data_IF_155504504142
#
_entry.id   IF_155504504142
#
_cell.length_a   1.000
_cell.length_b   1.000
_cell.length_c   1.000
_cell.angle_alpha   90.00
_cell.angle_beta   90.00
_cell.angle_gamma   90.00
#
_symmetry.space_group_name_H-M   'P 1'
#
loop_
_entity.id
_entity.type
_entity.pdbx_description
1 polymer ?
#
# COMPACT_ATOMS: atom_id res chain seq x y z
N UNK A 1 -19.83 7.45 -6.37
CA UNK A 1 -20.85 9.00 -5.42
C UNK A 1 -20.53 8.34 -4.10
N UNK A 2 -21.48 7.15 -4.17
CA UNK A 2 -21.47 6.73 -2.22
C UNK A 2 -20.45 6.94 -1.48
N UNK A 3 -19.23 5.97 -2.38
CA UNK A 3 -17.91 5.72 -1.45
C UNK A 3 -17.66 7.54 -1.35
N UNK A 4 -16.79 8.22 -2.44
CA UNK A 4 -16.30 9.62 -1.96
C UNK A 4 -17.34 10.13 -1.21
N UNK A 5 -18.73 10.28 -1.44
CA UNK A 5 -19.24 11.26 -0.58
C UNK A 5 -19.56 10.86 0.48
N UNK A 6 -19.31 9.24 1.05
CA UNK A 6 -20.04 8.76 2.52
C UNK A 6 -18.62 8.28 2.85
N UNK A 7 -18.32 7.05 2.33
CA UNK A 7 -17.47 6.20 2.93
C UNK A 7 -16.13 6.77 3.61
N UNK A 8 -15.64 7.28 2.27
CA UNK A 8 -13.94 8.31 2.96
C UNK A 8 -14.22 9.51 3.68
N UNK A 9 -15.23 10.17 3.45
CA UNK A 9 -15.30 11.43 4.71
C UNK A 9 -15.69 11.07 5.68
N UNK A 10 -16.25 10.43 6.31
CA UNK A 10 -17.09 9.85 6.66
C UNK A 10 -16.74 8.53 8.16
N UNK A 11 -17.26 7.16 7.17
CA UNK A 11 -17.12 5.81 7.77
C UNK A 11 -15.80 5.85 7.91
N UNK A 12 -14.95 5.42 6.92
CA UNK A 12 -13.81 5.42 7.85
C UNK A 12 -13.14 6.26 8.67
N UNK A 13 -13.06 7.59 8.78
CA UNK A 13 -12.52 8.39 9.97
C UNK A 13 -13.31 7.93 11.26
N UNK A 14 -14.57 7.58 11.03
CA UNK A 14 -14.51 7.25 12.47
C UNK A 14 -14.39 5.92 12.69
N UNK A 15 -14.28 4.72 11.94
CA UNK A 15 -13.85 3.72 12.02
C UNK A 15 -12.10 4.32 13.33
N UNK A 16 -11.40 4.81 12.13
CA UNK A 16 -9.79 4.90 12.33
C UNK A 16 -9.81 5.98 13.74
N UNK A 17 -11.14 7.09 13.92
CA UNK A 17 -11.02 7.78 15.33
C UNK A 17 -11.29 6.99 16.21
N UNK A 18 -11.92 5.14 16.22
CA UNK A 18 -12.40 4.53 16.95
C UNK A 18 -11.09 3.25 17.56
N UNK A 19 -10.27 3.24 16.48
CA UNK A 19 -9.02 3.07 17.41
C UNK A 19 -8.57 1.67 15.93
N UNK A 20 -9.20 1.55 15.07
CA UNK A 20 -9.89 0.57 13.61
C UNK A 20 -8.45 0.83 12.56
N UNK A 21 -7.63 -0.54 12.27
CA UNK A 21 -6.91 -0.49 11.16
C UNK A 21 -7.62 -0.44 9.81
N UNK A 22 -8.16 0.61 9.05
CA UNK A 22 -9.37 0.31 8.01
C UNK A 22 -8.53 0.16 6.81
N UNK A 23 -8.45 -0.85 6.35
CA UNK A 23 -7.87 -1.40 4.54
C UNK A 23 -8.96 -0.98 3.57
N UNK A 24 -9.05 -0.46 2.63
CA UNK A 24 -9.76 -0.47 1.29
C UNK A 24 -9.29 -1.18 0.01
N UNK A 25 -10.43 -1.94 -0.50
CA UNK A 25 -9.76 -2.13 -1.90
C UNK A 25 -9.77 -1.59 -2.88
N UNK A 26 -10.42 -0.49 -2.49
CA UNK A 26 -9.98 1.03 -3.60
C UNK A 26 -9.03 1.55 -3.29
N UNK A 27 -8.35 3.02 -4.01
CA UNK A 27 -7.89 4.20 -3.68
C UNK A 27 -8.80 4.71 -2.78
N UNK A 28 -8.09 5.18 -1.43
CA UNK A 28 -8.44 6.27 -0.82
C UNK A 28 -8.42 7.49 -0.94
N UNK A 29 -7.06 7.67 -1.56
CA UNK A 29 -6.65 9.50 -1.62
C UNK A 29 -7.15 9.60 -3.21
N UNK A 30 -7.84 10.88 -2.85
CA UNK A 30 -8.62 11.71 -3.92
C UNK A 30 -7.45 12.54 -4.45
N UNK A 31 -6.20 13.18 -4.28
CA UNK A 31 -4.94 13.19 -4.93
C UNK A 31 -4.93 12.90 -5.90
N UNK A 32 -4.88 13.57 -6.93
CA UNK A 32 -4.73 12.79 -8.55
C UNK A 32 -2.68 13.27 -8.68
N UNK A 33 -2.36 13.91 -7.87
CA UNK A 33 -1.00 13.62 -8.34
C UNK A 33 -0.30 12.28 -7.50
N UNK A 34 0.62 11.79 -7.92
CA UNK A 34 0.97 10.40 -7.43
C UNK A 34 2.50 10.46 -7.51
N UNK A 35 3.56 10.21 -6.90
CA UNK A 35 4.70 10.62 -6.55
C UNK A 35 5.31 8.83 -6.22
N UNK A 36 6.00 8.15 -6.52
CA UNK A 36 6.53 7.26 -6.43
C UNK A 36 7.97 7.34 -6.32
N UNK A 37 8.69 6.72 -4.82
CA UNK A 37 10.37 6.85 -5.17
C UNK A 37 10.41 5.41 -4.60
N UNK A 38 11.44 5.01 -5.18
CA UNK A 38 11.49 3.36 -4.97
C UNK A 38 13.32 3.43 -5.49
N UNK A 39 13.71 2.09 -4.59
CA UNK A 39 15.02 1.80 -4.74
C UNK A 39 15.50 1.14 -6.27
N UNK A 40 14.79 1.26 -7.03
CA UNK A 40 15.24 0.93 -8.61
C UNK A 40 14.89 2.65 -9.24
N UNK A 41 14.64 3.30 -8.58
CA UNK A 41 14.48 4.69 -9.60
C UNK A 41 15.24 5.06 -10.20
N UNK A 42 15.82 5.43 -11.50
CA UNK A 42 16.59 6.11 -12.56
C UNK A 42 17.08 7.20 -11.72
N UNK A 43 16.39 8.20 -10.78
CA UNK A 43 16.87 8.99 -9.87
C UNK A 43 17.07 8.77 -8.52
N UNK A 44 18.01 8.57 -8.28
CA UNK A 44 19.17 7.87 -7.16
C UNK A 44 18.90 9.00 -5.97
N UNK A 45 18.61 10.07 -6.50
CA UNK A 45 19.03 11.48 -5.80
C UNK A 45 17.65 11.20 -4.99
N UNK A 46 16.76 10.63 -4.94
CA UNK A 46 15.21 10.71 -4.49
C UNK A 46 15.33 9.40 -3.55
N UNK A 47 15.95 8.61 -3.42
CA UNK A 47 16.40 7.48 -2.60
C UNK A 47 17.29 7.35 -2.31
N UNK A 48 17.67 7.44 -0.60
CA UNK A 48 19.38 7.25 0.12
C UNK A 48 19.42 6.31 1.01
N UNK A 49 20.40 5.54 0.76
CA UNK A 49 20.85 4.06 2.01
C UNK A 49 21.71 4.80 2.73
N UNK A 50 21.14 5.17 4.19
CA UNK A 50 22.58 5.37 5.36
C UNK A 50 22.68 4.47 5.88
N UNK A 51 24.05 4.02 6.14
CA UNK A 51 24.41 2.80 6.85
C UNK A 51 26.00 3.13 7.69
N UNK A 52 26.10 2.25 8.19
CA UNK A 52 27.72 2.10 9.05
C UNK A 52 28.64 1.01 8.45
N UNK A 53 29.58 0.67 8.52
CA UNK A 53 30.88 -0.43 8.10
C UNK A 53 30.08 -2.05 8.72
N UNK A 54 29.26 -1.85 9.77
CA UNK A 54 28.88 -2.97 10.29
C UNK A 54 27.47 -3.45 9.86
N UNK A 55 26.16 -2.03 9.36
CA UNK A 55 24.95 -1.78 8.88
C UNK A 55 25.28 -1.56 7.78
N UNK A 56 25.01 -2.49 6.48
CA UNK A 56 24.73 -2.50 4.84
C UNK A 56 23.54 -2.67 4.47
N UNK A 57 23.13 -2.01 4.00
CA UNK A 57 21.60 -2.42 3.05
C UNK A 57 22.06 -3.49 2.02
N UNK A 58 21.23 -4.55 2.11
CA UNK A 58 21.32 -5.53 0.96
C UNK A 58 20.53 -5.83 0.23
N UNK A 59 20.22 -6.33 -1.32
CA UNK A 59 19.07 -6.81 -1.91
C UNK A 59 18.68 -8.00 -1.63
N UNK A 60 17.27 -8.22 -1.42
CA UNK A 60 16.67 -9.32 -1.55
C UNK A 60 16.70 -10.20 -2.46
N UNK A 61 16.45 -11.32 -2.24
CA UNK A 61 16.59 -13.05 -3.16
C UNK A 61 14.83 -12.25 -3.83
N UNK A 62 14.08 -11.64 -3.10
CA UNK A 62 12.27 -11.79 -3.88
C UNK A 62 12.61 -10.24 -4.33
N UNK A 63 11.30 -10.47 -5.13
CA UNK A 63 11.20 -9.14 -6.20
C UNK A 63 10.57 -8.19 -5.16
N UNK A 64 10.74 -7.03 -5.56
CA UNK A 64 10.04 -5.66 -5.73
C UNK A 64 9.07 -5.09 -6.64
N UNK A 65 8.85 -3.81 -5.80
CA UNK A 65 8.22 -3.15 -6.81
C UNK A 65 9.16 -2.10 -7.83
N UNK A 66 8.57 -1.96 -8.98
CA UNK A 66 9.64 -0.78 -9.66
C UNK A 66 8.56 -0.28 -10.62
N UNK A 67 8.17 0.86 -10.69
CA UNK A 67 7.08 1.55 -12.12
C UNK A 67 8.10 1.65 -13.25
N UNK A 68 8.16 0.60 -14.25
CA UNK A 68 8.63 0.23 -15.32
C UNK A 68 8.20 0.86 -16.58
N UNK A 69 6.95 1.27 -16.36
CA UNK A 69 5.63 1.75 -17.36
C UNK A 69 4.99 2.92 -17.18
N UNK A 70 4.62 3.35 -17.99
CA UNK A 70 3.52 4.90 -17.98
C UNK A 70 2.23 3.88 -17.43
N UNK A 71 2.05 2.60 -18.50
CA UNK A 71 0.77 1.99 -18.56
C UNK A 71 1.13 0.61 -18.28
N UNK A 72 0.05 -0.22 -18.07
CA UNK A 72 0.09 -1.35 -17.18
C UNK A 72 -1.14 -1.93 -17.92
N UNK A 73 -0.78 -3.30 -18.40
CA UNK A 73 -1.93 -4.03 -19.24
C UNK A 73 -2.29 -4.86 -18.44
N UNK A 74 -3.42 -5.39 -18.67
CA UNK A 74 -3.94 -6.27 -17.76
C UNK A 74 -3.40 -7.58 -17.37
N UNK A 75 -2.94 -7.70 -16.15
CA UNK A 75 -1.87 -8.95 -16.13
C UNK A 75 -0.79 -9.02 -15.33
N UNK A 76 -0.38 -7.55 -15.82
CA UNK A 76 0.69 -6.87 -15.23
C UNK A 76 1.03 -7.05 -13.77
N UNK A 77 1.77 -7.02 -13.03
CA UNK A 77 2.45 -6.47 -11.61
C UNK A 77 3.78 -5.68 -11.53
N UNK A 78 3.50 -4.38 -11.11
CA UNK A 78 4.91 -3.24 -10.86
C UNK A 78 5.60 -4.31 -9.37
N UNK A 79 4.71 -5.07 -8.63
CA UNK A 79 5.74 -5.46 -7.70
C UNK A 79 6.40 -6.54 -8.07
N UNK A 80 6.18 -7.14 -9.16
CA UNK A 80 7.29 -8.27 -9.63
C UNK A 80 8.72 -7.54 -10.97
N UNK A 81 8.74 -6.34 -10.94
CA UNK A 81 9.41 -5.76 -11.88
C UNK A 81 10.76 -5.13 -10.94
N UNK A 82 10.77 -5.41 -10.37
CA UNK A 82 12.38 -4.23 -9.10
C UNK A 82 12.55 -4.95 -8.23
N UNK A 83 13.16 -4.66 -7.44
CA UNK A 83 14.41 -5.26 -6.38
C UNK A 83 13.73 -4.86 -5.30
N UNK A 84 14.23 -5.10 -3.65
CA UNK A 84 13.95 -4.98 -2.45
C UNK A 84 15.02 -5.17 -1.92
N UNK A 85 15.40 -4.53 -0.43
CA UNK A 85 16.20 -3.92 0.52
C UNK A 85 16.37 -4.58 1.93
N UNK A 86 17.05 -4.95 2.30
CA UNK A 86 16.91 -4.77 4.15
C UNK A 86 18.37 -4.63 4.64
N UNK A 87 17.79 -4.76 5.48
CA UNK A 87 19.14 -4.51 6.85
C UNK A 87 18.84 -5.62 7.97
N UNK A 88 20.13 -5.87 8.87
CA UNK A 88 19.93 -6.01 10.30
C UNK A 88 19.22 -5.16 11.50
N UNK A 89 18.21 -5.40 11.88
CA UNK A 89 17.87 -4.92 12.89
C UNK A 89 18.82 -4.38 14.30
N UNK A 90 18.62 -3.42 14.64
CA UNK A 90 19.67 -2.90 15.97
C UNK A 90 18.65 -2.35 16.77
N UNK A 91 18.73 -2.66 18.40
CA UNK A 91 18.53 -2.41 19.58
C UNK A 91 18.75 -1.41 19.33
N UNK A 92 17.55 -0.07 20.01
CA UNK A 92 17.88 1.08 20.69
C UNK A 92 19.11 1.14 21.65
N UNK A 93 20.36 1.82 21.26
CA UNK A 93 21.49 1.71 22.86
C UNK A 93 21.64 3.52 22.74
N UNK A 94 22.11 4.06 23.92
CA UNK A 94 22.30 5.14 24.54
C UNK A 94 23.63 5.61 23.32
N UNK A 95 24.27 4.62 22.73
CA UNK A 95 25.07 5.20 21.44
C UNK A 95 24.76 3.96 20.88
N UNK A 96 24.41 4.95 19.77
CA UNK A 96 23.70 4.37 18.15
C UNK A 96 25.10 4.39 17.17
N UNK A 97 25.88 3.12 17.45
CA UNK A 97 27.02 3.13 16.53
C UNK A 97 26.87 1.84 15.12
N UNK A 98 25.57 1.92 14.81
CA UNK A 98 25.20 0.95 13.76
C UNK A 98 24.16 1.22 13.26
N UNK A 99 23.37 2.45 13.77
CA UNK A 99 22.38 2.58 13.28
C UNK A 99 22.25 3.23 11.62
N UNK A 100 21.29 2.67 11.28
CA UNK A 100 20.91 2.75 9.30
C UNK A 100 19.79 3.39 9.23
N UNK A 101 19.26 3.60 8.27
CA UNK A 101 18.32 4.35 7.54
C UNK A 101 17.63 4.31 5.85
N UNK A 102 16.93 4.58 5.42
CA UNK A 102 16.42 4.31 4.06
C UNK A 102 15.36 5.50 4.21
N UNK A 103 15.86 6.30 3.44
CA UNK A 103 14.67 7.87 2.89
C UNK A 103 14.99 7.89 1.44
N UNK A 104 13.09 8.35 1.67
CA UNK A 104 12.48 8.52 0.48
C UNK A 104 11.72 10.10 0.32
N UNK A 105 12.37 10.62 -0.41
CA UNK A 105 12.04 12.31 -0.59
C UNK A 105 11.72 12.37 -1.97
N UNK A 106 10.50 12.51 -1.66
CA UNK A 106 9.85 12.88 -2.82
C UNK A 106 9.62 14.34 -3.53
N UNK A 107 9.61 14.37 -4.87
CA UNK A 107 9.44 16.02 -5.54
C UNK A 107 7.85 16.00 -5.85
N UNK A 108 7.45 16.84 -5.16
CA UNK A 108 5.74 16.72 -5.35
C UNK A 108 5.68 18.57 -6.05
N UNK A 109 4.30 17.89 -6.95
CA UNK A 109 4.30 19.09 -8.35
C UNK A 109 3.03 19.60 -7.81
N UNK A 110 3.02 19.81 -6.22
CA UNK A 110 1.93 20.92 -5.63
C UNK A 110 2.13 20.73 -4.09
N UNK A 111 1.73 22.04 -3.73
CA UNK A 111 1.34 21.73 -1.89
C UNK A 111 -0.11 21.14 -2.04
N UNK A 112 -0.23 20.41 -0.60
CA UNK A 112 -1.52 19.75 -0.67
C UNK A 112 -0.85 18.77 0.24
N UNK A 113 -2.67 17.70 0.61
CA UNK A 113 -2.60 16.53 1.05
C UNK A 113 -2.38 15.45 0.30
N UNK A 114 -1.61 14.34 0.95
CA UNK A 114 -1.16 13.11 0.04
C UNK A 114 -1.21 12.40 1.10
N UNK A 115 -1.83 10.93 0.60
CA UNK A 115 -1.57 10.18 1.18
C UNK A 115 -0.10 9.35 0.87
N UNK A 116 0.26 8.76 2.06
CA UNK A 116 1.07 7.91 1.98
C UNK A 116 1.03 6.45 2.24
N UNK A 117 1.73 5.85 1.08
CA UNK A 117 2.04 4.46 1.04
C UNK A 117 3.39 4.22 1.08
N UNK A 118 3.33 2.86 1.60
CA UNK A 118 4.52 2.21 2.07
C UNK A 118 4.48 0.81 1.25
N UNK A 119 6.12 0.38 0.24
CA UNK A 119 5.93 -1.10 0.37
C UNK A 119 7.09 -1.95 0.92
N UNK A 120 7.21 -3.21 0.60
CA UNK A 120 8.42 -3.98 1.29
C UNK A 120 7.93 -5.28 1.16
N UNK A 121 8.90 -6.58 0.91
CA UNK A 121 8.78 -7.74 1.26
C UNK A 121 8.66 -8.15 2.59
N UNK A 122 7.69 -9.29 3.15
CA UNK A 122 7.66 -10.51 4.25
C UNK A 122 8.98 -11.20 3.99
N UNK A 123 9.93 -11.38 4.26
CA UNK A 123 11.01 -12.18 4.41
C UNK A 123 10.80 -13.03 5.93
N UNK A 124 11.66 -13.89 5.70
CA UNK A 124 11.16 -15.05 7.17
C UNK A 124 11.85 -14.09 8.34
N UNK A 125 12.65 -13.87 8.60
CA UNK A 125 13.35 -12.44 9.91
C UNK A 125 12.67 -11.54 9.82
N UNK A 126 11.76 -10.81 9.05
CA UNK A 126 10.82 -9.91 9.55
C UNK A 126 10.58 -9.26 10.49
N UNK A 127 10.96 -8.26 11.00
CA UNK A 127 10.22 -7.87 12.89
C UNK A 127 8.80 -7.13 12.44
N UNK A 128 7.84 -6.90 13.33
CA UNK A 128 6.62 -6.85 13.62
C UNK A 128 6.35 -5.36 14.30
N UNK A 129 7.78 -4.47 14.29
CA UNK A 129 7.88 -3.04 15.05
C UNK A 129 8.55 -2.04 14.09
N UNK A 130 8.81 -2.30 12.63
CA UNK A 130 9.32 -1.90 11.59
C UNK A 130 9.25 -0.26 11.82
N UNK A 131 10.24 0.65 12.08
CA UNK A 131 10.23 1.64 12.10
C UNK A 131 10.16 3.13 11.12
N UNK A 132 8.94 3.78 11.20
CA UNK A 132 8.88 4.43 9.51
C UNK A 132 8.46 5.57 10.00
N UNK A 133 9.01 6.96 10.18
CA UNK A 133 8.77 8.55 9.75
C UNK A 133 8.27 8.83 8.99
N UNK A 134 7.44 9.62 9.00
CA UNK A 134 6.81 10.35 7.70
C UNK A 134 6.80 11.58 8.57
N UNK A 135 8.02 12.92 8.00
CA UNK A 135 8.22 14.29 8.08
C UNK A 135 7.30 14.93 6.96
N UNK A 136 6.25 15.62 7.50
CA UNK A 136 5.57 16.46 6.91
C UNK A 136 5.14 18.32 7.41
N UNK A 137 4.50 18.57 7.17
CA UNK A 137 4.12 20.02 6.93
C UNK A 137 4.22 19.92 8.85
N UNK A 138 3.04 19.11 9.23
CA UNK A 138 2.84 19.27 10.83
C UNK A 138 3.50 18.49 12.11
N UNK A 139 5.27 18.18 11.25
CA UNK A 139 6.46 17.70 11.96
C UNK A 139 6.61 16.28 11.55
N UNK A 140 6.47 15.34 13.04
CA UNK A 140 7.52 14.30 12.31
C UNK A 140 6.12 12.93 12.97
N UNK A 141 5.43 12.45 12.24
CA UNK A 141 4.08 10.95 12.32
C UNK A 141 5.54 9.41 12.84
N UNK A 142 5.72 9.20 13.49
CA UNK A 142 6.21 7.67 13.82
C UNK A 142 5.32 6.77 14.27
N UNK A 143 5.33 5.71 12.98
CA UNK A 143 4.25 4.08 12.54
C UNK A 143 5.44 3.58 13.23
N UNK A 144 4.85 2.19 13.42
CA UNK A 144 5.33 0.94 13.77
C UNK A 144 4.80 -0.25 12.67
N UNK A 145 5.57 -0.62 11.49
CA UNK A 145 4.47 -1.51 10.40
C UNK A 145 5.11 -2.74 11.13
N UNK A 146 3.70 -3.73 10.86
CA UNK A 146 4.26 -5.51 11.00
C UNK A 146 4.98 -6.37 9.75
N UNK A 147 6.17 -6.07 9.17
CA UNK A 147 6.53 -6.47 8.14
C UNK A 147 6.54 -8.29 7.81
N UNK A 148 6.25 -8.44 9.21
CA UNK A 148 5.55 -10.57 8.98
C UNK A 148 4.65 -10.37 8.33
N UNK A 149 3.87 -9.56 7.83
CA UNK A 149 2.74 -9.33 7.06
C UNK A 149 2.23 -8.70 5.80
N UNK A 150 1.75 -8.72 5.06
CA UNK A 150 1.22 -7.70 4.07
C UNK A 150 2.22 -7.17 3.03
N UNK A 151 3.18 -7.37 2.62
CA UNK A 151 4.53 -7.90 2.25
C UNK A 151 4.01 -7.70 0.69
N UNK A 152 4.60 -6.94 -0.25
CA UNK A 152 4.63 -7.08 -1.80
C UNK A 152 3.30 -6.24 -2.45
N UNK A 153 2.32 -5.41 -1.05
CA UNK A 153 1.76 -4.59 -1.75
C UNK A 153 1.52 -3.04 -0.76
N UNK A 154 0.89 -1.77 -1.21
CA UNK A 154 0.52 -1.16 -0.54
C UNK A 154 0.15 -1.24 0.88
N UNK A 155 0.73 -0.46 1.58
CA UNK A 155 0.56 -0.38 3.20
C UNK A 155 0.42 1.31 3.63
N UNK A 156 -0.72 1.36 3.70
CA UNK A 156 -1.04 3.11 3.92
C UNK A 156 -0.81 3.37 5.65
N UNK A 157 -0.35 4.62 5.60
CA UNK A 157 0.85 4.66 6.70
C UNK A 157 -0.83 6.03 7.54
N UNK A 158 -1.00 7.05 6.46
CA UNK A 158 -1.60 7.94 7.02
C UNK A 158 -1.71 9.50 5.80
N UNK A 159 -2.49 10.05 5.93
CA UNK A 159 -2.75 11.09 4.65
C UNK A 159 -2.08 12.45 5.23
N UNK A 160 -1.30 13.50 5.03
CA UNK A 160 -0.14 14.27 5.28
C UNK A 160 -0.35 15.76 4.38
N UNK A 161 -0.16 17.31 5.00
CA UNK A 161 0.09 17.92 4.51
C UNK A 161 1.78 17.94 3.99
N UNK A 162 2.17 18.45 2.42
CA UNK A 162 3.20 18.58 2.22
C UNK A 162 3.60 19.90 1.22
N UNK A 163 4.75 20.19 1.08
CA UNK A 163 4.67 21.28 0.41
C UNK A 163 5.50 21.08 -1.06
N UNK A 164 5.33 21.97 -2.13
CA UNK A 164 5.25 21.74 -3.42
C UNK A 164 6.96 21.36 -3.51
N UNK A 165 7.60 20.27 -4.30
CA UNK A 165 8.81 20.54 -4.37
C UNK A 165 9.39 19.25 -3.66
N UNK A 166 10.89 19.27 -3.79
CA UNK A 166 11.80 18.44 -3.28
C UNK A 166 12.12 19.37 -1.78
N UNK A 167 12.37 18.79 -0.35
CA UNK A 167 12.68 19.09 0.61
C UNK A 167 13.03 18.71 2.30
N UNK A 168 14.09 18.61 2.66
CA UNK A 168 14.21 17.86 3.88
C UNK A 168 13.15 17.15 5.08
N UNK A 169 12.10 18.38 5.07
CA UNK A 169 10.62 17.91 6.41
C UNK A 169 9.55 17.23 4.92
N UNK A 170 9.47 16.82 3.83
CA UNK A 170 8.65 15.97 3.40
C UNK A 170 9.32 15.13 2.52
N UNK A 171 9.22 13.84 3.61
CA UNK A 171 10.14 12.66 3.65
C UNK A 171 9.88 11.57 4.15
N UNK A 172 9.89 10.05 3.91
CA UNK A 172 9.66 9.44 4.52
C UNK A 172 11.11 8.63 4.89
N UNK A 173 11.27 7.73 6.65
CA UNK A 173 12.23 7.64 6.13
C UNK A 173 12.20 6.15 7.44
N UNK A 174 12.75 4.61 7.00
CA UNK A 174 12.86 3.34 7.76
C UNK A 174 13.94 3.67 8.79
N UNK A 175 14.06 3.05 9.97
CA UNK A 175 15.30 3.20 10.71
C UNK A 175 15.02 1.50 10.81
N UNK A 176 16.59 1.10 11.00
CA UNK A 176 17.14 -0.54 11.38
C UNK A 176 16.90 -0.46 12.82
N UNK A 177 15.57 0.37 13.81
CA UNK A 177 15.53 0.37 14.86
C UNK A 177 15.09 -0.44 15.26
N UNK A 178 14.50 -1.59 15.89
CA UNK A 178 13.74 -2.27 16.50
C UNK A 178 13.87 -2.67 17.72
N UNK A 179 12.77 -3.38 18.63
CA UNK A 179 12.45 -3.96 19.81
C UNK A 179 13.24 -5.66 19.42
N UNK A 180 12.95 -6.27 18.36
CA UNK A 180 12.95 -7.24 17.90
C UNK A 180 14.26 -7.80 17.07
N UNK A 181 14.97 -8.81 17.48
CA UNK A 181 15.93 -9.51 16.42
C UNK A 181 15.64 -9.83 14.84
N UNK A 182 15.80 -8.96 14.10
CA UNK A 182 15.11 -9.38 12.62
C UNK A 182 15.63 -8.61 11.81
N UNK A 183 15.08 -8.64 10.35
CA UNK A 183 15.34 -7.78 9.58
C UNK A 183 13.98 -6.18 9.00
N UNK A 184 14.63 -5.64 8.80
CA UNK A 184 13.47 -4.45 8.20
C UNK A 184 13.67 -4.62 6.90
N UNK A 185 12.49 -4.54 5.58
CA UNK A 185 12.74 -4.35 4.64
C UNK A 185 12.36 -3.20 3.53
N UNK A 186 13.05 -2.63 2.84
CA UNK A 186 12.61 -1.30 2.39
C UNK A 186 12.57 -1.91 0.90
N UNK A 187 11.38 -1.27 -0.08
CA UNK A 187 11.13 -1.13 -1.21
C UNK A 187 10.96 0.23 -2.04
N UNK A 188 9.67 0.72 -1.96
CA UNK A 188 8.47 1.79 -2.49
C UNK A 188 7.95 2.68 -1.44
N UNK A 189 7.67 3.67 -1.45
CA UNK A 189 7.09 4.47 -1.21
C UNK A 189 6.38 5.51 -1.62
N UNK A 190 4.69 5.48 -1.88
CA UNK A 190 3.97 6.39 -2.43
C UNK A 190 3.16 7.64 -2.02
N UNK A 191 2.90 8.55 -2.64
CA UNK A 191 2.85 9.93 -2.17
C UNK A 191 1.25 10.41 -3.15
N UNK A 192 0.53 10.29 -2.74
CA UNK A 192 -0.91 10.47 -3.67
C UNK A 192 -1.24 9.14 -3.78
N UNK A 193 -3.01 9.43 -4.54
CA UNK A 193 -4.15 8.27 -5.26
C UNK A 193 -3.49 8.15 -6.25
N UNK A 194 -2.83 9.41 -7.20
CA UNK A 194 -2.79 9.42 -8.98
C UNK A 194 -3.83 9.16 -9.65
N UNK A 195 -3.69 9.28 -11.41
CA UNK A 195 -4.50 8.68 -12.42
C UNK A 195 -4.29 7.12 -12.39
N UNK A 196 -5.67 6.68 -12.83
CA UNK A 196 -5.40 5.52 -13.54
C UNK A 196 -4.39 5.15 -14.97
N UNK A 197 -4.00 4.22 -14.64
CA UNK A 197 -2.24 3.69 -15.59
C UNK A 197 -2.88 2.22 -16.00
N UNK A 198 -3.71 1.58 -15.34
CA UNK A 198 -4.19 0.39 -16.09
C UNK A 198 -5.43 0.10 -17.35
N UNK A 199 -4.66 -0.37 -18.38
CA UNK A 199 -5.20 -0.57 -19.85
C UNK A 199 -6.13 -2.17 -19.71
N UNK A 200 -7.17 -1.57 -19.54
CA UNK A 200 -8.34 -2.81 -20.42
C UNK A 200 -8.36 -2.32 -21.39
N UNK A 201 -8.95 -3.72 -22.21
CA UNK A 201 -9.17 -3.38 -24.11
C UNK A 201 -8.32 -2.37 -24.68
N UNK A 202 -7.30 -2.40 -24.34
CA UNK A 202 -6.27 -1.48 -25.22
C UNK A 202 -5.99 0.64 -24.50
N UNK A 203 -7.32 0.54 -23.81
CA UNK A 203 -7.45 1.96 -23.02
C UNK A 203 -7.19 2.17 -21.69
N UNK A 204 -7.17 3.31 -21.09
CA UNK A 204 -6.73 3.11 -20.07
C UNK A 204 -8.36 4.21 -19.34
N UNK A 205 -8.43 3.78 -18.13
CA UNK A 205 -9.97 4.91 -17.91
C UNK A 205 -9.92 6.40 -18.12
N UNK A 206 -8.84 6.74 -18.16
CA UNK A 206 -8.69 8.57 -17.80
C UNK A 206 -9.30 9.07 -16.93
N UNK A 207 -9.53 8.24 -15.57
CA UNK A 207 -10.17 9.11 -14.16
C UNK A 207 -9.13 8.84 -13.06
N UNK A 208 -8.75 9.44 -12.08
CA UNK A 208 -8.62 9.59 -10.46
C UNK A 208 -8.54 7.87 -10.69
N UNK A 209 -7.54 7.87 -9.66
CA UNK A 209 -7.56 6.07 -9.45
C UNK A 209 -8.67 5.40 -8.29
N UNK A 210 -8.89 6.55 -7.44
CA UNK A 210 -9.98 6.68 -6.42
C UNK A 210 -11.73 6.31 -7.53
N UNK A 211 -11.43 6.97 -8.42
CA UNK A 211 -13.20 6.59 -9.58
C UNK A 211 -13.28 5.28 -9.91
N UNK A 212 -11.76 4.63 -9.89
CA UNK A 212 -11.61 3.27 -10.41
C UNK A 212 -12.32 2.35 -10.11
N UNK A 213 -12.62 1.03 -10.28
CA UNK A 213 -13.45 -0.05 -9.61
C UNK A 213 -12.16 -0.66 -8.89
N UNK A 214 -12.80 -1.42 -7.84
CA UNK A 214 -12.02 -2.56 -6.90
C UNK A 214 -10.90 -2.94 -7.95
N UNK A 215 -10.89 -3.76 -9.02
CA UNK A 215 -10.20 -4.82 -9.78
C UNK A 215 -8.93 -4.09 -10.36
N UNK A 216 -8.71 -2.70 -10.94
CA UNK A 216 -7.63 -1.40 -10.90
C UNK A 216 -6.93 -1.60 -9.71
N UNK A 217 -7.82 -0.76 -8.92
CA UNK A 217 -6.50 -1.07 -7.51
C UNK A 217 -6.20 -1.84 -7.25
N UNK A 218 -6.83 -3.16 -6.84
CA UNK A 218 -6.10 -4.46 -6.23
C UNK A 218 -4.96 -4.90 -7.31
N UNK A 219 -5.08 -4.74 -8.94
CA UNK A 219 -4.00 -5.11 -9.53
C UNK A 219 -2.64 -4.02 -9.41
N UNK A 220 -2.82 -2.26 -9.33
CA UNK A 220 -2.33 -1.77 -8.90
C UNK A 220 -1.43 -1.81 -7.61
N UNK A 221 -2.06 -2.32 -6.22
CA UNK A 221 -1.80 -2.82 -5.16
C UNK A 221 -1.00 -4.35 -5.23
N UNK A 222 -0.16 -4.93 -6.55
CA UNK A 222 0.46 -6.22 -6.56
C UNK A 222 -0.78 -7.09 -6.40
N UNK A 223 -1.76 -7.23 -6.44
CA UNK A 223 -2.34 -8.58 -5.74
C UNK A 223 -2.66 -9.24 -7.37
N UNK A 224 -2.36 -10.79 -7.31
CA UNK A 224 -2.42 -11.87 -7.88
C UNK A 224 -3.39 -11.88 -8.97
N UNK A 225 -3.27 -11.90 -10.13
CA UNK A 225 -4.32 -11.92 -11.02
C UNK A 225 -5.70 -12.72 -11.02
N UNK A 226 -5.55 -13.85 -10.39
CA UNK A 226 -6.94 -14.53 -10.34
C UNK A 226 -7.75 -13.84 -8.34
N UNK A 227 -6.78 -12.65 -8.03
CA UNK A 227 -8.08 -12.08 -7.40
C UNK A 227 -8.40 -11.19 -8.05
N UNK A 228 -8.12 -10.38 -8.71
CA UNK A 228 -8.89 -9.48 -9.50
C UNK A 228 -9.39 -9.72 -10.56
N UNK A 229 -9.33 -10.92 -11.37
CA UNK A 229 -9.46 -11.48 -12.76
C UNK A 229 -9.87 -13.01 -12.49
N UNK A 230 -11.06 -13.41 -11.43
CA UNK A 230 -11.65 -14.67 -11.52
C UNK A 230 -12.06 -15.04 -12.36
N UNK A 231 -12.62 -14.76 -13.76
CA UNK A 231 -13.02 -14.64 -14.67
C UNK A 231 -11.82 -14.39 -16.19
N UNK A 232 -10.94 -14.30 -15.86
CA UNK A 232 -9.97 -14.44 -16.41
C UNK A 232 -9.67 -12.95 -17.26
N UNK A 233 -10.24 -11.83 -16.97
CA UNK A 233 -10.89 -10.83 -17.65
C UNK A 233 -11.94 -10.82 -18.97
N UNK A 234 -12.82 -11.72 -18.59
CA UNK A 234 -14.02 -11.95 -20.61
C UNK A 234 -15.06 -11.11 -19.53
N UNK A 235 -15.45 -11.23 -18.60
CA UNK A 235 -16.30 -10.05 -17.92
C UNK A 235 -15.93 -9.13 -16.72
N UNK A 236 -15.69 -7.65 -16.73
CA UNK A 236 -14.96 -6.96 -16.67
C UNK A 236 -15.82 -6.80 -15.15
N UNK A 237 -17.45 -6.62 -15.18
CA UNK A 237 -18.30 -6.36 -14.41
C UNK A 237 -18.39 -7.27 -13.48
N UNK A 238 -18.46 -8.91 -13.82
CA UNK A 238 -18.34 -9.83 -12.78
C UNK A 238 -17.14 -9.83 -11.97
N UNK A 239 -15.76 -9.22 -12.92
CA UNK A 239 -14.38 -9.19 -11.94
C UNK A 239 -14.14 -8.33 -10.87
N UNK A 240 -14.62 -7.02 -11.34
CA UNK A 240 -14.75 -5.79 -10.26
C UNK A 240 -15.49 -6.08 -8.76
N UNK A 241 -16.70 -6.83 -9.31
CA UNK A 241 -17.82 -7.70 -7.79
C UNK A 241 -16.96 -8.35 -7.32
N UNK A 242 -16.27 -9.27 -7.75
CA UNK A 242 -15.84 -10.43 -6.90
C UNK A 242 -14.47 -10.32 -6.51
N UNK A 243 -13.56 -8.90 -7.04
CA UNK A 243 -12.34 -8.83 -6.42
C UNK A 243 -12.46 -8.27 -5.19
N UNK A 244 -13.61 -7.48 -4.44
CA UNK A 244 -13.83 -7.12 -3.20
C UNK A 244 -13.67 -7.99 -2.28
N UNK A 245 -14.20 -9.37 -2.48
CA UNK A 245 -14.72 -10.58 -1.53
C UNK A 245 -12.94 -11.18 -1.75
N UNK A 246 -12.36 -11.20 -2.83
CA UNK A 246 -11.21 -12.08 -3.19
C UNK A 246 -9.66 -11.23 -2.48
N UNK A 247 -9.79 -10.00 -2.83
CA UNK A 247 -8.79 -9.27 -2.08
C UNK A 247 -8.90 -9.59 -0.36
N UNK A 248 -10.15 -9.43 -0.36
CA UNK A 248 -10.22 -10.04 1.55
C UNK A 248 -9.68 -11.14 2.27
N UNK A 249 -10.13 -12.03 0.85
CA UNK A 249 -9.24 -13.69 1.32
C UNK A 249 -8.09 -13.99 0.88
N UNK A 250 -7.21 -12.99 -0.02
CA UNK A 250 -6.06 -13.22 -0.13
C UNK A 250 -5.09 -12.56 0.65
N UNK A 251 -5.72 -11.17 1.46
CA UNK A 251 -5.09 -10.43 2.71
C UNK A 251 -5.25 -11.22 3.85
N UNK A 252 -6.05 -11.62 4.15
CA UNK A 252 -6.43 -12.91 5.23
C UNK A 252 -5.55 -14.39 5.00
N UNK A 253 -5.02 -15.01 3.70
CA UNK A 253 -4.64 -15.65 3.52
C UNK A 253 -5.98 -17.34 3.85
N UNK A 254 -6.82 -17.09 3.34
CA UNK A 254 -8.13 -18.15 3.25
C UNK A 254 -8.80 -17.60 4.06
N UNK A 255 -10.21 -18.16 4.19
CA UNK A 255 -11.26 -18.35 4.66
C UNK A 255 -12.02 -19.42 4.74
N UNK A 256 -13.45 -19.79 5.21
CA UNK A 256 -13.79 -20.98 5.70
C UNK A 256 -14.35 -21.42 4.50
N UNK A 257 -15.00 -20.66 3.52
CA UNK A 257 -15.26 -20.81 2.16
C UNK A 257 -13.68 -21.30 0.87
N UNK A 258 -13.08 -20.96 1.53
CA UNK A 258 -11.40 -20.95 0.54
C UNK A 258 -10.15 -20.67 1.66
N UNK A 259 -10.11 -22.59 2.09
CA UNK A 259 -9.35 -22.54 3.36
C UNK A 259 -7.82 -23.21 2.74
N UNK A 260 -7.65 -23.15 1.50
CA UNK A 260 -6.59 -23.43 0.46
C UNK A 260 -5.77 -22.25 0.29
N UNK A 261 -6.36 -21.06 0.25
CA UNK A 261 -5.65 -19.72 -0.28
C UNK A 261 -4.52 -19.41 0.64
N UNK A 262 -3.23 -19.00 -0.30
CA UNK A 262 -1.77 -18.75 0.40
C UNK A 262 -2.42 -17.16 0.30
N UNK A 263 -1.99 -16.45 1.35
CA UNK A 263 -2.34 -15.02 0.90
C UNK A 263 -1.09 -14.39 2.03
N UNK A 264 -1.34 -12.85 2.26
CA UNK A 264 -0.69 -11.91 3.01
C UNK A 264 -0.84 -12.17 4.50
N UNK A 265 -1.35 -12.98 5.18
CA UNK A 265 -1.26 -13.40 6.51
C UNK A 265 -1.79 -12.26 7.43
N UNK A 266 -2.74 -11.27 7.04
CA UNK A 266 -2.91 -9.88 7.49
C UNK A 266 -4.58 -10.27 8.27
N UNK A 267 -4.31 -10.24 10.05
CA UNK A 267 -5.56 -10.54 10.72
C UNK A 267 -6.80 -9.41 10.32
N UNK A 268 -7.39 -9.78 10.21
CA UNK A 268 -9.05 -9.16 9.64
C UNK A 268 -10.23 -9.92 10.81
N UNK A 269 -10.60 -8.95 11.57
CA UNK A 269 -11.35 -9.21 12.77
C UNK A 269 -12.78 -8.55 11.96
N UNK A 270 -13.22 -8.04 11.23
CA UNK A 270 -14.24 -7.39 10.77
C UNK A 270 -14.27 -7.29 9.13
N UNK A 271 -15.09 -7.42 8.51
CA UNK A 271 -15.74 -7.31 7.10
C UNK A 271 -16.66 -6.07 6.78
N UNK A 272 -16.66 -5.03 6.00
CA UNK A 272 -17.99 -4.40 5.51
C UNK A 272 -17.71 -4.12 4.47
N UNK A 273 -19.05 -4.95 3.68
CA UNK A 273 -19.05 -4.34 2.12
C UNK A 273 -20.65 -3.40 2.14
N UNK A 274 -20.34 -2.40 1.44
CA UNK A 274 -21.80 -1.34 1.31
C UNK A 274 -21.82 -1.14 -0.09
N UNK A 275 -22.98 -1.62 -0.10
CA UNK A 275 -23.52 -1.41 -2.15
C UNK A 275 -24.88 -1.23 -1.93
N UNK A 276 -25.56 -0.75 -3.01
CA UNK A 276 -26.57 -0.03 -3.94
C UNK A 276 -27.06 -1.29 -5.04
N UNK A 277 -28.67 -2.01 -4.70
CA UNK A 277 -28.84 -3.21 -5.69
C UNK A 277 -29.29 -1.75 -6.68
N UNK A 278 -28.68 -3.04 -7.90
CA UNK A 278 -29.12 -2.39 -8.97
C UNK A 278 -30.12 -2.99 -9.65
N UNK A 279 -31.38 -2.26 -9.77
CA UNK A 279 -32.16 -2.44 -10.54
C UNK A 279 -34.05 -2.60 -9.82
N UNK A 280 -34.17 -2.14 -8.37
CA UNK A 280 -35.31 -2.18 -7.66
C UNK A 280 -35.58 -0.95 -7.39
N UNK A 281 -36.25 -0.72 -7.46
CA UNK A 281 -37.18 1.02 -6.84
C UNK A 281 -37.27 1.45 -5.30
N UNK A 282 -36.62 0.21 -4.73
CA UNK A 282 -36.76 0.40 -2.96
C UNK A 282 -35.34 -0.39 -2.93
N UNK A 283 -34.28 0.78 -2.35
CA UNK A 283 -33.12 0.69 -1.87
C UNK A 283 -32.97 0.11 -0.35
N UNK A 284 -32.08 -1.58 -0.71
CA UNK A 284 -32.27 -1.71 0.80
C UNK A 284 -30.39 -1.84 0.74
N UNK A 285 -30.02 -1.35 2.16
CA UNK A 285 -28.82 -1.40 2.29
C UNK A 285 -28.99 -2.95 3.09
N UNK A 286 -27.98 -3.81 2.71
CA UNK A 286 -27.97 -5.18 3.31
C UNK A 286 -26.51 -4.57 4.40
N UNK A 287 -25.87 -4.77 5.22
CA UNK A 287 -25.02 -5.43 6.35
C UNK A 287 -24.86 -6.78 6.26
N UNK A 288 -23.86 -6.95 6.10
CA UNK A 288 -23.74 -9.10 5.75
C UNK A 288 -22.84 -8.48 7.43
N UNK A 289 -23.42 -9.27 8.49
CA UNK A 289 -22.10 -9.92 9.27
C UNK A 289 -21.07 -11.00 8.95
N UNK A 290 -19.84 -10.72 9.65
CA UNK A 290 -18.95 -11.84 9.58
C UNK A 290 -19.31 -13.05 10.29
N UNK A 291 -19.86 -13.76 9.60
CA UNK A 291 -20.28 -15.57 9.96
C UNK A 291 -18.68 -16.05 11.07
N UNK A 292 -19.01 -15.95 12.37
CA UNK A 292 -17.74 -16.67 12.63
C UNK A 292 -16.99 -18.28 12.61
#
# INVERSE_FOLDING_TARGET
MFTQSFILPYVIPMLENAGAIVYTPRERDTQKNEIIVDNDTPNASLYLEVGSKKARWTTTSVKGFAQKKAIYKDGENPFTDGTSRYIQTEKKKKKNKDQAFAEWVPTLPATGKYAVYVSYQTLPNSVSDAKYLVFHNGGVTEFKVNQKIGGGTWVYLGTFEFDKGNNDYGMVVLSNESSEHGVVCADAVRFGGGMGNISRGGKISGLPRYLEGARYSSQWAGMPYDVYAGRKGENDYTDDINTRSNTINYLSGGSVYNPGQTGLGVPLEMTMALHSDAGCSLSLIHISEPTR
#
